data_IF_808449983362
#
_entry.id   IF_808449983362
#
_cell.length_a   1.000
_cell.length_b   1.000
_cell.length_c   1.000
_cell.angle_alpha   90.00
_cell.angle_beta   90.00
_cell.angle_gamma   90.00
#
_symmetry.space_group_name_H-M   'P 1'
#
loop_
_entity.id
_entity.type
_entity.pdbx_description
1 polymer ?
#
# COMPACT_ATOMS: atom_id res chain seq x y z
N UNK A 1 -17.90 -27.42 1.84
CA UNK A 1 -16.48 -26.78 2.01
C UNK A 1 -16.30 -25.68 3.33
N UNK A 2 -17.17 -24.34 3.19
CA UNK A 2 -17.16 -23.91 4.41
C UNK A 2 -17.57 -24.32 5.66
N UNK A 3 -18.61 -25.45 5.74
CA UNK A 3 -19.41 -25.95 6.80
C UNK A 3 -18.32 -26.50 7.39
N UNK A 4 -17.55 -27.85 5.99
CA UNK A 4 -17.04 -28.72 7.21
C UNK A 4 -16.03 -28.36 7.53
N UNK A 5 -15.26 -27.38 6.89
CA UNK A 5 -14.01 -26.73 7.68
C UNK A 5 -14.14 -25.96 8.73
N UNK A 6 -15.27 -25.09 9.24
CA UNK A 6 -16.20 -25.29 10.32
C UNK A 6 -16.45 -25.93 11.47
N UNK A 7 -16.72 -27.17 11.12
CA UNK A 7 -17.25 -28.39 11.91
C UNK A 7 -15.62 -28.87 12.32
N UNK A 8 -15.03 -28.77 11.50
CA UNK A 8 -13.29 -29.63 11.90
C UNK A 8 -12.74 -28.70 13.27
N UNK A 9 -13.02 -27.14 12.98
CA UNK A 9 -12.58 -26.18 13.76
C UNK A 9 -13.18 -26.25 15.44
N UNK A 10 -14.48 -26.58 15.02
CA UNK A 10 -15.27 -26.43 16.39
C UNK A 10 -15.02 -27.67 17.11
N UNK A 11 -14.72 -29.20 16.43
CA UNK A 11 -14.71 -30.40 16.82
C UNK A 11 -12.93 -30.17 17.73
N UNK A 12 -12.27 -29.38 17.56
CA UNK A 12 -10.64 -29.55 17.55
C UNK A 12 -10.43 -28.30 18.94
N UNK A 13 -11.43 -27.68 18.84
CA UNK A 13 -11.10 -26.05 19.74
C UNK A 13 -12.60 -25.50 20.42
N UNK A 14 -12.35 -25.71 21.69
CA UNK A 14 -13.46 -24.98 22.47
C UNK A 14 -13.14 -23.55 22.73
N UNK A 15 -14.38 -22.72 22.43
CA UNK A 15 -14.51 -21.73 23.63
C UNK A 15 -15.39 -20.45 23.35
N UNK A 16 -16.09 -20.33 23.86
CA UNK A 16 -16.88 -18.75 24.30
C UNK A 16 -16.89 -18.15 23.37
N UNK A 17 -15.63 -17.38 22.25
CA UNK A 17 -15.78 -16.63 21.50
C UNK A 17 -15.49 -17.17 20.09
N UNK A 18 -15.56 -18.26 19.94
CA UNK A 18 -14.84 -18.87 18.85
C UNK A 18 -15.68 -18.49 17.44
N UNK A 19 -17.50 -18.30 17.88
CA UNK A 19 -18.43 -18.02 16.87
C UNK A 19 -18.07 -16.69 16.17
N UNK A 20 -17.68 -15.67 17.40
CA UNK A 20 -17.60 -14.19 16.93
C UNK A 20 -15.83 -14.18 16.11
N UNK A 21 -15.28 -14.76 15.84
CA UNK A 21 -14.19 -15.05 14.75
C UNK A 21 -13.86 -16.01 13.72
N UNK A 22 -15.60 -16.48 13.36
CA UNK A 22 -15.48 -17.52 12.60
C UNK A 22 -15.16 -17.03 11.04
N UNK A 23 -15.64 -15.82 10.68
CA UNK A 23 -14.89 -15.34 9.22
C UNK A 23 -13.43 -14.88 9.56
N UNK A 24 -12.53 -14.67 10.29
CA UNK A 24 -11.13 -14.32 10.50
C UNK A 24 -10.59 -15.85 10.54
N UNK A 25 -10.96 -16.61 11.08
CA UNK A 25 -10.63 -18.41 11.12
C UNK A 25 -10.64 -18.41 9.85
N UNK A 26 -12.12 -19.37 9.36
CA UNK A 26 -12.25 -19.15 7.90
C UNK A 26 -11.12 -19.05 6.97
N UNK A 27 -11.17 -17.43 7.27
CA UNK A 27 -10.52 -16.77 5.89
C UNK A 27 -8.74 -17.24 6.27
N UNK A 28 -8.35 -17.25 7.43
CA UNK A 28 -7.00 -18.07 7.90
C UNK A 28 -6.69 -19.18 7.24
N UNK A 29 -7.60 -20.07 7.28
CA UNK A 29 -7.44 -21.64 7.23
C UNK A 29 -8.04 -21.51 5.67
N UNK A 30 -8.78 -20.45 4.78
CA UNK A 30 -8.24 -20.46 3.41
C UNK A 30 -6.76 -20.15 2.94
N UNK A 31 -6.68 -19.14 3.54
CA UNK A 31 -5.25 -18.89 2.85
C UNK A 31 -4.20 -20.06 3.48
N UNK A 32 -3.89 -20.76 4.69
CA UNK A 32 -3.14 -21.97 4.79
C UNK A 32 -3.24 -22.84 3.59
N UNK A 33 -4.45 -23.39 3.82
CA UNK A 33 -4.83 -24.24 2.11
C UNK A 33 -4.52 -24.20 1.06
N UNK A 34 -4.78 -22.40 0.78
CA UNK A 34 -3.86 -21.87 -1.02
C UNK A 34 -2.31 -21.85 -0.29
N UNK A 35 -1.95 -21.84 0.60
CA UNK A 35 -0.19 -21.93 0.36
C UNK A 35 0.25 -23.25 0.59
N UNK A 36 -0.53 -24.17 1.53
CA UNK A 36 -0.19 -25.48 0.87
C UNK A 36 -0.34 -25.93 0.33
N UNK A 37 -1.61 -26.06 -0.75
CA UNK A 37 -1.28 -26.09 -2.37
C UNK A 37 -1.11 -25.72 -3.73
N UNK A 38 0.05 -24.16 -3.08
CA UNK A 38 0.88 -23.44 -3.91
C UNK A 38 1.84 -24.80 -3.74
N UNK A 39 2.41 -25.22 -2.65
CA UNK A 39 4.20 -26.08 -2.35
C UNK A 39 3.90 -26.98 -3.16
N UNK A 40 2.27 -27.30 -3.29
CA UNK A 40 2.46 -28.91 -3.66
C UNK A 40 2.23 -28.84 -5.02
N UNK A 41 1.68 -28.04 -5.50
CA UNK A 41 1.63 -27.59 -7.05
C UNK A 41 3.65 -27.64 -7.43
N UNK A 42 4.09 -26.58 -6.57
CA UNK A 42 5.18 -26.32 -6.70
C UNK A 42 6.12 -27.23 -7.21
N UNK A 43 6.06 -28.21 -6.04
CA UNK A 43 6.64 -29.79 -5.88
C UNK A 43 6.48 -30.69 -6.83
N UNK A 44 5.47 -30.85 -6.96
CA UNK A 44 4.63 -32.20 -7.11
C UNK A 44 4.14 -32.06 -8.60
N UNK A 45 3.78 -30.79 -9.36
CA UNK A 45 2.68 -30.76 -10.64
C UNK A 45 3.59 -29.93 -11.57
N UNK A 46 4.47 -28.83 -10.99
CA UNK A 46 5.06 -27.90 -12.18
C UNK A 46 6.32 -28.94 -13.04
N UNK A 47 5.74 -28.40 -13.81
CA UNK A 47 6.99 -29.35 -14.75
C UNK A 47 6.51 -30.69 -15.33
N UNK A 48 5.61 -30.98 -14.76
CA UNK A 48 5.09 -32.70 -14.97
C UNK A 48 4.01 -32.68 -15.40
N UNK A 49 3.49 -33.69 -16.47
CA UNK A 49 2.41 -34.58 -17.25
C UNK A 49 1.37 -34.92 -15.49
N UNK A 50 0.25 -35.23 -16.12
CA UNK A 50 -0.79 -35.86 -14.90
C UNK A 50 -0.19 -36.70 -14.87
N UNK A 51 -0.01 -37.42 -15.62
CA UNK A 51 0.11 -39.43 -14.98
C UNK A 51 1.98 -39.40 -14.24
N UNK A 52 2.79 -37.82 -15.17
CA UNK A 52 3.23 -38.49 -13.53
C UNK A 52 3.63 -37.75 -12.45
N UNK A 53 2.47 -36.85 -12.23
CA UNK A 53 1.84 -36.30 -10.79
C UNK A 53 0.92 -37.36 -10.06
N UNK A 54 0.40 -37.87 -10.76
CA UNK A 54 -0.46 -39.12 -10.09
C UNK A 54 0.31 -40.66 -9.60
N UNK A 55 1.26 -40.80 -10.04
CA UNK A 55 2.31 -41.20 -9.12
C UNK A 55 3.56 -41.31 -7.78
N UNK A 56 3.43 -39.85 -7.90
CA UNK A 56 4.42 -38.99 -7.41
C UNK A 56 3.55 -38.71 -6.34
N UNK A 57 2.61 -39.73 -5.10
CA UNK A 57 1.86 -39.12 -4.23
C UNK A 57 2.64 -38.57 -2.80
N UNK A 58 2.61 -37.39 -2.04
CA UNK A 58 3.21 -37.27 -0.89
C UNK A 58 3.15 -37.75 0.44
N UNK A 59 3.99 -37.85 0.76
CA UNK A 59 3.44 -39.15 1.98
C UNK A 59 2.67 -39.16 3.26
N UNK A 60 2.82 -37.43 3.60
CA UNK A 60 0.85 -37.08 4.13
C UNK A 60 -0.49 -36.84 3.41
N UNK A 61 -0.30 -37.22 2.51
CA UNK A 61 -1.63 -37.38 1.78
C UNK A 61 -2.39 -38.70 1.70
N UNK A 62 -3.36 -38.55 1.71
CA UNK A 62 -4.19 -39.71 1.12
C UNK A 62 -4.19 -39.49 -0.60
N UNK A 63 -4.34 -40.73 -0.67
CA UNK A 63 -3.69 -41.04 -2.19
C UNK A 63 -5.41 -40.65 -3.05
N UNK A 64 -6.02 -40.82 -2.69
CA UNK A 64 -7.38 -40.68 -3.06
C UNK A 64 -7.72 -38.80 -3.24
N UNK A 65 -7.50 -38.84 -2.32
CA UNK A 65 -7.42 -37.03 -2.21
C UNK A 65 -6.31 -36.18 -3.30
N UNK A 66 -4.85 -37.05 -3.01
CA UNK A 66 -3.79 -36.96 -4.24
C UNK A 66 -4.58 -36.47 -5.20
N UNK A 67 -5.02 -37.63 -6.11
CA UNK A 67 -5.75 -37.89 -7.53
C UNK A 67 -7.13 -37.26 -7.76
N UNK A 68 -7.81 -37.10 -6.48
CA UNK A 68 -8.71 -35.76 -6.91
C UNK A 68 -8.14 -34.60 -7.22
N UNK A 69 -6.72 -33.84 -6.22
CA UNK A 69 -6.42 -32.55 -6.23
C UNK A 69 -5.84 -32.54 -7.46
N UNK A 70 -4.98 -33.68 -8.32
CA UNK A 70 -4.23 -33.91 -9.55
C UNK A 70 -5.46 -33.14 -10.59
N UNK A 71 -6.63 -34.62 -10.84
CA UNK A 71 -7.58 -34.59 -11.80
C UNK A 71 -8.40 -33.08 -11.84
N UNK A 72 -9.11 -32.92 -10.64
CA UNK A 72 -10.19 -32.03 -10.18
C UNK A 72 -9.88 -30.64 -9.68
N UNK A 73 -8.63 -30.28 -10.09
CA UNK A 73 -8.14 -29.03 -9.44
C UNK A 73 -6.68 -28.58 -10.53
N UNK A 74 -5.58 -28.75 -10.41
CA UNK A 74 -4.35 -28.36 -10.78
C UNK A 74 -4.38 -29.10 -12.47
N UNK A 75 -4.79 -29.46 -13.03
CA UNK A 75 -5.21 -30.34 -15.06
C UNK A 75 -6.27 -29.72 -15.32
N UNK A 76 -7.13 -29.41 -14.76
CA UNK A 76 -8.46 -28.40 -14.96
C UNK A 76 -8.03 -27.29 -15.95
N UNK A 77 -8.97 -27.86 -17.06
CA UNK A 77 -8.47 -25.69 -17.85
C UNK A 77 -8.95 -24.46 -17.12
N UNK A 78 -9.71 -24.66 -16.68
CA UNK A 78 -10.09 -23.34 -15.54
C UNK A 78 -8.83 -22.87 -14.43
N UNK A 79 -8.34 -23.92 -14.14
CA UNK A 79 -6.72 -23.93 -13.10
C UNK A 79 -6.15 -22.95 -13.36
N UNK A 80 -5.73 -24.14 -15.00
CA UNK A 80 -4.92 -23.62 -16.09
C UNK A 80 -5.02 -21.98 -16.52
N UNK A 81 -6.04 -21.45 -16.86
CA UNK A 81 -6.48 -20.40 -17.62
C UNK A 81 -6.14 -19.31 -16.59
N UNK A 82 -6.56 -19.56 -15.53
CA UNK A 82 -6.27 -18.59 -13.96
C UNK A 82 -5.05 -18.81 -13.77
N UNK A 83 -4.13 -19.95 -13.33
CA UNK A 83 -2.59 -19.77 -13.69
C UNK A 83 -1.70 -18.82 -14.78
N UNK A 84 -2.28 -19.00 -16.04
CA UNK A 84 -1.45 -18.21 -17.31
C UNK A 84 -1.88 -16.88 -17.06
N UNK A 85 -3.18 -16.43 -16.51
CA UNK A 85 -3.76 -15.06 -16.23
C UNK A 85 -3.26 -14.23 -15.33
N UNK A 86 -2.76 -15.07 -13.74
CA UNK A 86 -1.76 -14.60 -12.58
C UNK A 86 -0.55 -14.25 -13.13
N UNK A 87 0.20 -15.03 -13.87
CA UNK A 87 1.64 -15.36 -14.33
C UNK A 87 1.24 -14.27 -14.96
N UNK A 88 0.68 -13.39 -16.28
CA UNK A 88 0.79 -12.66 -17.09
C UNK A 88 0.57 -10.96 -16.28
N UNK A 89 -0.27 -10.99 -15.22
CA UNK A 89 -0.89 -10.00 -14.66
C UNK A 89 0.55 -10.00 -13.59
N UNK A 90 1.26 -10.51 -13.03
CA UNK A 90 2.89 -10.51 -12.63
C UNK A 90 3.46 -10.03 -13.25
N UNK A 91 3.83 -10.56 -14.53
CA UNK A 91 4.31 -9.68 -15.25
C UNK A 91 4.01 -8.48 -16.12
N UNK A 92 3.23 -7.62 -15.62
CA UNK A 92 2.62 -5.91 -15.57
C UNK A 92 3.22 -5.37 -14.57
N UNK A 93 3.53 -5.93 -13.56
CA UNK A 93 3.87 -5.48 -12.02
C UNK A 93 5.16 -4.94 -12.10
N UNK A 94 5.48 -3.49 -12.69
CA UNK A 94 6.54 -2.35 -13.10
C UNK A 94 6.89 -2.57 -11.63
N UNK A 95 8.73 -2.84 -11.56
CA UNK A 95 9.03 -2.08 -9.89
C UNK A 95 9.00 -3.29 -9.01
N UNK A 96 9.41 -4.44 -8.53
CA UNK A 96 8.69 -5.18 -7.87
C UNK A 96 10.12 -5.01 -6.26
N UNK A 97 9.56 -5.30 -5.42
CA UNK A 97 10.15 -5.25 -4.09
C UNK A 97 11.13 -6.15 -4.19
N UNK A 98 12.51 -6.40 -3.70
CA UNK A 98 13.65 -7.01 -3.66
C UNK A 98 13.61 -8.05 -2.06
N UNK A 99 12.45 -7.59 -1.66
CA UNK A 99 12.50 -8.03 -0.10
C UNK A 99 12.63 -9.82 0.38
N UNK A 100 12.38 -10.36 -0.49
CA UNK A 100 12.08 -11.70 -0.02
C UNK A 100 10.92 -11.50 0.68
N UNK A 101 10.81 -12.69 1.80
CA UNK A 101 9.90 -12.18 2.52
C UNK A 101 9.59 -11.47 4.19
N UNK A 102 10.60 -10.49 3.43
CA UNK A 102 10.69 -9.49 4.49
C UNK A 102 9.74 -8.35 4.21
N UNK A 103 8.91 -8.09 5.54
CA UNK A 103 8.14 -7.13 5.38
C UNK A 103 8.96 -5.11 5.12
N UNK A 104 8.15 -4.74 4.08
CA UNK A 104 8.61 -2.90 4.26
C UNK A 104 8.52 -2.02 5.59
N UNK A 105 7.62 -2.84 6.33
CA UNK A 105 7.60 -2.59 8.04
C UNK A 105 8.88 -2.87 8.72
N UNK A 106 9.20 -4.28 9.20
CA UNK A 106 10.62 -4.56 9.59
C UNK A 106 11.69 -3.54 8.92
N UNK A 107 12.26 -3.98 7.64
CA UNK A 107 13.34 -2.60 6.98
C UNK A 107 12.76 -1.18 7.40
N UNK A 108 11.56 -0.90 7.48
CA UNK A 108 11.35 0.60 8.23
C UNK A 108 11.79 0.71 9.61
N UNK A 109 11.63 -0.58 10.55
CA UNK A 109 11.89 -0.36 11.99
C UNK A 109 13.69 -0.96 12.39
N UNK A 110 14.34 -1.69 11.18
CA UNK A 110 15.68 -1.72 11.39
C UNK A 110 16.72 -0.77 10.42
N UNK A 111 16.07 0.07 10.10
CA UNK A 111 16.32 1.29 9.71
C UNK A 111 16.60 2.72 10.71
N UNK A 112 16.01 2.42 11.85
CA UNK A 112 16.24 3.17 12.77
C UNK A 112 14.49 3.64 13.17
N UNK A 113 13.68 3.30 12.56
CA UNK A 113 12.05 3.62 12.80
C UNK A 113 11.63 3.12 14.34
N UNK A 114 12.57 2.45 14.80
CA UNK A 114 12.21 2.06 16.45
C UNK A 114 12.73 3.75 17.62
N UNK A 115 13.75 4.05 16.87
CA UNK A 115 13.75 5.56 17.56
C UNK A 115 12.82 6.77 16.90
N UNK A 116 12.34 6.79 16.50
CA UNK A 116 11.71 7.75 15.33
C UNK A 116 12.27 8.57 14.55
N UNK A 117 14.04 7.74 14.26
CA UNK A 117 14.50 8.17 13.36
C UNK A 117 14.53 7.35 12.01
N UNK A 118 12.99 7.68 11.61
CA UNK A 118 12.55 6.38 9.98
C UNK A 118 13.53 7.11 8.82
N UNK A 119 14.14 6.34 8.14
CA UNK A 119 14.53 6.68 7.11
C UNK A 119 13.49 7.75 5.74
N UNK A 120 14.49 7.91 5.17
CA UNK A 120 13.85 8.70 4.26
C UNK A 120 12.92 8.37 2.81
N UNK A 121 12.48 8.73 2.03
CA UNK A 121 11.95 7.56 0.52
C UNK A 121 12.87 7.20 -0.08
N UNK A 122 13.66 7.80 -0.59
CA UNK A 122 14.79 7.33 -1.19
C UNK A 122 16.00 6.47 -0.84
N UNK A 123 16.16 6.37 0.56
CA UNK A 123 16.92 5.45 1.38
C UNK A 123 15.94 4.24 1.27
N UNK A 124 14.88 3.97 1.46
CA UNK A 124 13.71 2.90 1.61
C UNK A 124 13.28 2.73 0.43
N UNK A 125 13.33 3.34 -0.70
CA UNK A 125 13.09 2.80 -2.18
C UNK A 125 14.52 1.97 -2.43
N UNK A 126 15.28 2.49 -2.44
CA UNK A 126 16.71 1.93 -2.87
C UNK A 126 16.70 0.41 -1.71
N UNK A 127 16.54 0.71 -0.45
CA UNK A 127 16.79 -0.50 -0.02
C UNK A 127 15.42 -1.59 -0.17
N UNK A 128 14.64 -1.55 -0.22
CA UNK A 128 13.79 -2.01 -0.61
C UNK A 128 13.50 -2.93 -2.12
N UNK A 129 14.05 -2.29 -3.14
CA UNK A 129 14.33 -2.40 -4.60
C UNK A 129 15.68 -2.91 -5.04
N UNK A 130 16.78 -2.88 -4.47
CA UNK A 130 18.31 -3.05 -4.91
C UNK A 130 17.61 -4.32 -4.99
N UNK A 131 19.12 -5.03 -5.79
CA UNK A 131 19.75 -6.28 -5.83
C UNK A 131 21.18 -6.07 -5.92
N UNK A 132 21.46 -7.22 -4.92
CA UNK A 132 23.04 -7.58 -4.41
C UNK A 132 23.92 -6.03 -4.49
N UNK A 133 23.03 -4.76 -4.00
CA UNK A 133 23.48 -3.06 -4.03
C UNK A 133 22.99 -2.38 -5.19
N UNK A 134 22.59 -2.81 -6.05
CA UNK A 134 22.25 -1.95 -7.42
C UNK A 134 20.93 -1.85 -7.96
N UNK A 135 20.53 -0.76 -8.26
CA UNK A 135 19.19 -0.72 -8.87
C UNK A 135 19.74 -1.62 -10.11
N UNK A 136 18.57 -2.32 -10.55
CA UNK A 136 18.95 -3.34 -12.21
C UNK A 136 17.87 -3.09 -13.23
N UNK A 137 16.74 -2.77 -12.89
CA UNK A 137 15.45 -2.42 -13.84
C UNK A 137 15.11 -1.04 -13.89
N UNK A 138 15.36 -0.57 -15.49
CA UNK A 138 15.27 0.92 -16.12
C UNK A 138 14.36 1.64 -15.06
N UNK A 139 13.32 1.27 -15.34
CA UNK A 139 11.95 1.72 -14.80
C UNK A 139 12.14 2.65 -12.96
N UNK A 140 12.88 1.34 -12.38
CA UNK A 140 13.31 1.57 -11.24
C UNK A 140 14.11 2.64 -10.70
N UNK A 141 15.30 2.63 -11.70
CA UNK A 141 15.88 3.36 -11.33
C UNK A 141 15.77 4.90 -11.73
N UNK A 142 14.92 4.92 -12.98
CA UNK A 142 13.94 5.93 -13.35
C UNK A 142 12.92 6.70 -12.11
N UNK A 143 12.69 6.24 -10.98
CA UNK A 143 11.69 6.38 -10.60
C UNK A 143 12.38 6.65 -8.89
N UNK A 144 13.56 5.91 -8.62
CA UNK A 144 14.43 6.24 -7.47
C UNK A 144 14.94 7.54 -7.56
N UNK A 145 15.63 7.82 -9.28
CA UNK A 145 15.96 9.34 -9.70
C UNK A 145 15.00 9.96 -9.37
N UNK A 146 13.86 10.43 -9.85
CA UNK A 146 12.10 11.26 -8.89
C UNK A 146 12.26 11.18 -7.59
N UNK A 147 12.24 10.37 -7.09
CA UNK A 147 12.16 10.25 -5.39
C UNK A 147 13.46 10.97 -5.21
N UNK A 148 14.61 11.04 -5.62
CA UNK A 148 15.79 11.61 -4.85
C UNK A 148 15.53 13.10 -5.69
N UNK A 149 14.91 13.35 -6.61
CA UNK A 149 14.92 14.59 -6.71
C UNK A 149 13.86 15.79 -5.90
N UNK A 150 12.69 14.81 -5.28
CA UNK A 150 11.33 15.18 -4.85
C UNK A 150 12.29 15.32 -3.61
N UNK A 151 12.60 14.68 -2.75
CA UNK A 151 13.60 14.32 -1.61
C UNK A 151 14.56 15.50 -1.22
N UNK A 152 15.71 15.75 -2.32
CA UNK A 152 16.57 16.70 -2.37
C UNK A 152 16.19 18.64 -2.45
N UNK A 153 14.92 18.37 -3.00
CA UNK A 153 14.20 19.79 -3.51
C UNK A 153 13.16 19.89 -2.04
N UNK A 154 12.80 19.57 -1.45
CA UNK A 154 12.05 19.26 -0.16
C UNK A 154 12.72 18.68 1.23
N UNK A 155 13.69 18.90 2.31
CA UNK A 155 14.06 17.94 2.78
C UNK A 155 12.81 17.75 4.11
N UNK A 156 12.18 18.48 3.95
CA UNK A 156 10.91 18.85 4.99
C UNK A 156 9.44 17.92 4.94
N UNK A 157 9.45 17.37 3.39
CA UNK A 157 8.17 16.73 3.10
C UNK A 157 8.37 15.40 3.81
N UNK A 158 6.96 15.13 4.41
CA UNK A 158 7.01 13.54 4.86
C UNK A 158 7.17 12.52 3.49
N UNK A 159 7.19 11.28 3.81
CA UNK A 159 7.48 10.05 3.00
C UNK A 159 6.28 10.10 2.12
N UNK A 160 5.13 10.26 2.57
CA UNK A 160 3.87 10.00 2.03
C UNK A 160 3.74 11.37 1.06
N UNK A 161 4.22 12.12 1.29
CA UNK A 161 3.34 13.12 0.19
C UNK A 161 4.77 12.98 -0.71
N UNK A 162 5.84 12.77 -0.57
CA UNK A 162 7.27 12.46 -1.73
C UNK A 162 5.90 11.20 -2.55
N UNK A 163 5.78 10.08 -2.17
CA UNK A 163 5.36 9.08 -2.76
C UNK A 163 3.78 9.88 -3.50
N UNK A 164 3.26 10.61 -2.83
CA UNK A 164 1.83 11.01 -3.62
C UNK A 164 2.93 12.03 -4.97
N UNK A 165 3.86 12.67 -5.11
CA UNK A 165 4.35 13.55 -6.00
C UNK A 165 4.92 12.34 -7.13
N UNK A 166 5.49 11.17 -6.68
CA UNK A 166 6.13 10.27 -7.11
C UNK A 166 5.55 9.26 -8.23
N UNK A 167 4.11 9.28 -7.88
CA UNK A 167 3.76 7.46 -7.78
C UNK A 167 1.87 8.60 -7.96
N UNK A 168 1.56 9.97 -7.68
CA UNK A 168 0.01 10.10 -7.84
C UNK A 168 -0.48 9.66 -6.47
N UNK A 169 -1.62 10.16 -6.64
CA UNK A 169 -2.56 10.24 -5.46
C UNK A 169 -2.72 8.61 -5.20
N UNK A 170 -2.58 8.29 -3.83
CA UNK A 170 -2.56 6.72 -3.22
C UNK A 170 -3.81 6.47 -2.97
N UNK A 171 -4.13 5.38 -3.00
CA UNK A 171 -5.11 5.03 -2.48
C UNK A 171 -5.67 4.28 -1.25
N UNK A 172 -7.11 4.66 -0.83
CA UNK A 172 -7.12 4.80 0.73
C UNK A 172 -7.11 3.67 1.21
N UNK A 173 -6.52 2.39 0.69
CA UNK A 173 -6.51 0.89 1.17
C UNK A 173 -5.23 0.52 1.11
N UNK A 174 -4.22 0.84 0.38
CA UNK A 174 -2.90 0.94 0.24
C UNK A 174 -1.98 2.05 -0.01
N UNK A 175 -0.48 2.51 0.66
CA UNK A 175 0.44 3.10 0.18
C UNK A 175 1.28 2.76 -0.19
N UNK A 176 1.50 2.82 -1.67
CA UNK A 176 2.94 2.62 -2.13
C UNK A 176 4.29 2.58 -1.33
N UNK A 177 5.39 1.43 -1.59
CA UNK A 177 6.19 1.54 -0.36
C UNK A 177 5.89 1.72 1.14
N UNK A 178 5.25 1.49 1.76
CA UNK A 178 4.80 1.32 3.19
C UNK A 178 4.28 0.20 3.49
N UNK A 179 4.29 -1.22 3.05
CA UNK A 179 4.06 -2.37 3.03
C UNK A 179 2.50 -2.59 3.29
N UNK A 180 1.76 -3.73 3.13
CA UNK A 180 0.69 -4.28 3.21
C UNK A 180 -0.48 -3.59 4.55
N UNK A 181 -1.06 -3.17 4.62
CA UNK A 181 -2.08 -2.77 5.59
C UNK A 181 -2.22 -1.77 6.36
N UNK A 182 -1.26 -0.88 5.99
CA UNK A 182 -0.66 0.85 6.27
C UNK A 182 -1.84 1.59 4.82
N UNK A 183 -2.41 2.21 5.45
CA UNK A 183 -3.72 2.86 4.67
C UNK A 183 -3.02 4.51 4.59
N UNK A 184 -3.71 5.34 3.92
CA UNK A 184 -3.55 6.74 3.63
C UNK A 184 -4.41 7.74 5.23
N UNK A 185 -5.07 7.09 5.80
CA UNK A 185 -5.59 7.62 6.79
C UNK A 185 -4.37 7.44 8.01
N UNK A 186 -3.43 6.03 8.04
CA UNK A 186 -2.93 6.11 9.28
C UNK A 186 -1.79 6.86 8.69
N UNK A 187 -1.74 7.70 8.17
CA UNK A 187 -0.17 8.15 7.57
C UNK A 187 -0.51 10.14 7.67
N UNK A 188 -1.63 9.98 7.20
CA UNK A 188 -2.21 11.65 6.85
C UNK A 188 -3.67 11.31 7.81
N UNK A 189 -3.63 11.09 9.01
CA UNK A 189 -5.58 11.08 9.25
C UNK A 189 -6.48 10.80 8.60
N UNK A 190 -7.68 11.33 8.96
CA UNK A 190 -8.60 11.17 8.60
C UNK A 190 -8.65 11.95 7.62
N UNK A 191 -8.70 11.94 6.46
CA UNK A 191 -9.45 12.66 5.52
C UNK A 191 -11.17 13.60 5.97
N UNK A 192 -10.90 14.79 6.24
CA UNK A 192 -12.07 16.26 6.25
C UNK A 192 -12.79 15.84 5.12
N UNK A 193 -14.36 15.74 5.45
CA UNK A 193 -15.27 15.08 4.44
C UNK A 193 -15.35 16.52 3.40
N UNK A 194 -15.97 16.28 2.19
CA UNK A 194 -16.17 17.45 1.51
C UNK A 194 -16.55 18.46 2.12
N UNK A 195 -17.82 18.76 2.94
CA UNK A 195 -18.32 19.42 3.35
C UNK A 195 -18.07 20.49 4.86
N UNK A 196 -17.08 19.89 5.24
CA UNK A 196 -15.77 20.18 6.43
C UNK A 196 -14.99 21.02 5.65
N UNK A 197 -14.27 20.71 4.21
CA UNK A 197 -13.72 21.56 3.37
C UNK A 197 -14.24 22.63 2.74
N UNK A 198 -15.46 22.92 2.53
CA UNK A 198 -16.57 23.72 1.85
C UNK A 198 -16.37 24.65 3.04
N UNK A 199 -16.68 24.21 3.95
CA UNK A 199 -16.80 25.46 5.56
C UNK A 199 -15.76 26.08 5.58
N UNK A 200 -14.49 25.46 5.62
CA UNK A 200 -13.46 26.10 6.32
C UNK A 200 -13.04 27.01 5.18
N UNK A 201 -13.17 26.60 3.67
CA UNK A 201 -12.93 27.79 2.52
C UNK A 201 -13.80 28.54 2.74
N UNK A 202 -14.95 28.22 2.62
CA UNK A 202 -15.87 29.86 2.78
C UNK A 202 -15.81 30.51 4.39
N UNK A 203 -14.74 30.32 5.60
CA UNK A 203 -14.76 31.21 6.53
C UNK A 203 -13.52 31.89 6.00
N UNK A 204 -12.54 31.10 5.86
CA UNK A 204 -11.11 32.10 4.96
C UNK A 204 -11.26 33.15 3.81
N UNK A 205 -12.44 32.66 2.91
CA UNK A 205 -12.53 33.79 1.72
C UNK A 205 -13.55 34.87 2.44
N UNK A 206 -14.50 34.69 3.24
CA UNK A 206 -15.21 35.59 4.34
C UNK A 206 -14.17 36.51 5.18
N UNK A 207 -13.16 36.01 5.37
CA UNK A 207 -11.96 36.63 6.41
C UNK A 207 -11.24 37.55 5.15
N UNK A 208 -10.60 36.48 3.97
CA UNK A 208 -10.04 37.49 3.38
C UNK A 208 -10.66 38.43 2.48
N UNK A 209 -12.20 38.38 2.22
CA UNK A 209 -12.93 39.87 1.96
C UNK A 209 -12.95 41.11 2.90
N UNK A 210 -13.01 40.72 4.16
CA UNK A 210 -12.81 41.21 5.37
C UNK A 210 -11.62 41.78 4.99
N UNK A 211 -10.56 41.60 5.05
CA UNK A 211 -9.06 41.68 5.39
C UNK A 211 -9.01 42.96 3.70
N UNK A 212 -9.62 42.81 2.71
CA UNK A 212 -9.10 43.39 1.56
C UNK A 212 -9.81 44.18 1.81
N UNK A 213 -11.26 44.26 2.44
CA UNK A 213 -11.95 45.99 2.77
C UNK A 213 -10.99 47.06 3.58
N UNK A 214 -10.61 46.00 4.72
CA UNK A 214 -9.73 47.15 5.49
C UNK A 214 -8.72 47.40 4.92
N UNK A 215 -7.94 47.10 4.32
CA UNK A 215 -6.70 47.49 3.42
C UNK A 215 -7.13 49.09 2.66
N UNK A 216 -8.23 48.62 1.81
CA UNK A 216 -9.08 49.36 0.84
C UNK A 216 -8.89 50.81 1.87
N UNK A 217 -9.86 50.25 3.10
CA UNK A 217 -10.29 51.87 3.54
C UNK A 217 -8.98 52.51 4.52
N UNK A 218 -8.06 51.72 4.96
CA UNK A 218 -6.52 52.12 5.60
C UNK A 218 -6.01 53.24 4.42
N UNK A 219 -6.06 52.19 2.93
CA UNK A 219 -5.04 52.87 1.54
C UNK A 219 -6.14 54.34 1.46
N UNK A 220 -7.14 54.75 1.68
CA UNK A 220 -7.92 55.70 1.50
C UNK A 220 -7.58 56.61 2.40
N UNK A 221 -7.26 56.10 3.79
CA UNK A 221 -6.88 56.91 4.78
C UNK A 221 -5.64 57.45 4.92
N UNK A 222 -4.97 56.69 4.36
CA UNK A 222 -3.46 57.04 3.98
C UNK A 222 -3.06 57.98 3.12
N UNK A 223 -4.17 58.21 1.91
CA UNK A 223 -4.12 59.15 0.74
C UNK A 223 -4.52 60.20 1.41
N UNK A 224 -5.88 60.67 2.10
CA UNK A 224 -5.77 61.63 2.90
C UNK A 224 -4.96 62.43 3.42
N UNK A 225 -4.42 61.52 4.18
CA UNK A 225 -3.24 62.06 5.07
C UNK A 225 -1.87 62.45 4.19
N UNK A 226 -1.96 61.82 3.41
CA UNK A 226 -0.59 62.08 2.06
C UNK A 226 -1.37 63.83 1.77
N UNK A 227 -2.40 63.97 0.89
CA UNK A 227 -2.64 65.12 0.68
C UNK A 227 -2.95 66.23 1.96
N UNK A 228 -3.35 65.87 2.90
CA UNK A 228 -2.85 67.23 3.70
C UNK A 228 -1.98 67.40 4.30
N UNK A 229 -0.71 66.73 4.37
CA UNK A 229 1.01 66.88 4.49
C UNK A 229 1.19 67.49 3.36
N UNK A 230 0.72 67.32 1.98
CA UNK A 230 1.34 68.18 0.91
C UNK A 230 0.90 69.53 0.88
N UNK A 231 -0.68 70.00 1.58
CA UNK A 231 -0.88 71.04 1.52
C UNK A 231 -0.58 72.07 2.43
N UNK A 232 0.36 71.69 3.55
CA UNK A 232 0.86 72.09 4.83
C UNK A 232 2.34 72.44 4.00
N UNK A 233 3.06 71.79 3.20
CA UNK A 233 4.26 72.15 2.58
C UNK A 233 4.46 73.44 2.14
N UNK A 234 3.12 73.33 1.63
CA UNK A 234 3.16 74.53 0.41
C UNK A 234 2.19 75.93 1.08
N UNK A 235 2.14 75.98 2.13
CA UNK A 235 1.49 77.12 3.06
C UNK A 235 2.64 77.91 3.78
#
# INVERSE_FOLDING_TARGET
MKSHMWDSVTEAFEGDDLLSHQDDVLKHMCELWNKWRGRMHLTYIMNKTMNEALKIVPDDVIKDDWEWLVKDNYFTPQYKERSKRASKNRSYLPMLHRMDSKPVREVIYEMGGKDDNSPDMGVLFYETHKKKDKLVEPETIQKYEEICEVVQSNTSLRNVDVVEKCFGPQQRIHVICHGGGVTRKHLKGPSCKKAELEAKLNVRDEENHYLKNRLNTLEDEFQKIKEMLQSQEKS
#
